data_IF_950872538719
#
_entry.id   IF_950872538719
#
_cell.length_a   1.000
_cell.length_b   1.000
_cell.length_c   1.000
_cell.angle_alpha   90.00
_cell.angle_beta   90.00
_cell.angle_gamma   90.00
#
_symmetry.space_group_name_H-M   'P 1'
#
loop_
_entity.id
_entity.type
_entity.pdbx_description
1 polymer ?
#
# COMPACT_ATOMS: atom_id res chain seq x y z
N UNK A 1 26.51 -15.83 41.21
CA UNK A 1 26.47 -14.59 40.29
C UNK A 1 26.25 -15.15 38.29
N UNK A 2 25.79 -16.37 38.54
CA UNK A 2 25.52 -16.94 37.33
C UNK A 2 23.72 -16.96 36.41
N UNK A 3 23.07 -16.48 37.31
CA UNK A 3 21.37 -16.21 36.79
C UNK A 3 21.18 -15.03 36.75
N UNK A 4 21.65 -14.10 36.90
CA UNK A 4 21.59 -12.36 36.40
C UNK A 4 21.09 -12.42 34.88
N UNK A 5 22.61 -12.81 34.07
CA UNK A 5 22.30 -12.63 32.76
C UNK A 5 21.51 -13.84 31.50
N UNK A 6 20.42 -14.36 32.35
CA UNK A 6 19.62 -14.71 31.53
C UNK A 6 18.34 -13.95 31.91
N UNK A 7 18.05 -12.69 32.39
CA UNK A 7 17.44 -11.94 32.36
C UNK A 7 17.22 -10.75 31.48
N UNK A 8 18.27 -10.63 30.64
CA UNK A 8 18.65 -9.57 29.54
C UNK A 8 18.04 -10.44 28.29
N UNK A 9 17.61 -11.45 27.71
CA UNK A 9 17.36 -11.86 26.73
C UNK A 9 15.97 -11.97 26.21
N UNK A 10 14.81 -11.36 26.93
CA UNK A 10 13.80 -11.61 26.57
C UNK A 10 13.19 -9.65 26.90
N UNK A 11 12.92 -9.27 25.62
CA UNK A 11 12.53 -8.48 25.21
C UNK A 11 12.85 -7.60 24.18
N UNK A 12 13.05 -8.01 23.27
CA UNK A 12 12.82 -6.78 21.77
C UNK A 12 12.02 -7.20 21.25
N UNK A 13 10.61 -7.55 21.59
CA UNK A 13 9.86 -7.78 20.36
C UNK A 13 10.05 -6.22 19.84
N UNK A 14 10.40 -6.21 18.45
CA UNK A 14 10.20 -5.12 17.37
C UNK A 14 8.80 -5.16 16.95
N UNK A 15 8.22 -4.58 17.71
CA UNK A 15 6.89 -4.00 16.78
C UNK A 15 7.50 -3.86 15.48
N UNK A 16 7.25 -4.24 14.45
CA UNK A 16 6.88 -4.54 13.36
C UNK A 16 5.74 -4.00 12.77
N UNK A 17 5.25 -2.45 12.85
CA UNK A 17 4.74 -2.01 12.07
C UNK A 17 4.39 -2.76 10.55
N UNK A 18 3.61 -3.63 10.51
CA UNK A 18 3.95 -4.32 8.82
C UNK A 18 2.77 -2.98 8.24
N UNK A 19 3.81 -3.05 6.97
CA UNK A 19 3.39 -2.58 5.94
C UNK A 19 2.46 -1.94 5.63
N UNK A 20 1.06 -1.09 5.78
CA UNK A 20 -0.39 -1.32 5.32
C UNK A 20 -0.28 -1.46 3.68
N UNK A 21 0.55 -1.66 3.23
CA UNK A 21 0.53 -1.99 1.40
C UNK A 21 0.60 -3.60 1.57
N UNK A 22 -0.02 -4.32 0.80
CA UNK A 22 0.57 -5.86 0.14
C UNK A 22 0.18 -5.86 -1.08
N UNK A 23 1.19 -6.52 -1.74
CA UNK A 23 1.04 -6.84 -3.30
C UNK A 23 -0.16 -7.68 -3.53
N UNK A 24 -1.20 -8.01 -3.63
CA UNK A 24 -1.77 -9.03 -3.96
C UNK A 24 -1.34 -10.36 -4.59
N UNK A 25 -1.01 -9.76 -6.21
CA UNK A 25 -0.70 -10.50 -7.45
C UNK A 25 -0.17 -9.56 -8.49
N UNK A 26 0.94 -9.96 -9.25
CA UNK A 26 2.23 -9.89 -10.60
C UNK A 26 2.02 -10.95 -11.34
N UNK A 27 2.74 -10.37 -12.63
CA UNK A 27 2.96 -11.04 -13.76
C UNK A 27 4.14 -10.42 -14.01
N UNK A 28 4.67 -10.92 -14.95
CA UNK A 28 6.01 -10.87 -15.74
C UNK A 28 6.23 -11.69 -16.82
N UNK A 29 6.52 -10.70 -18.19
CA UNK A 29 6.60 -11.40 -19.10
C UNK A 29 7.76 -10.86 -19.64
N UNK A 30 8.53 -12.43 -19.14
CA UNK A 30 9.63 -12.95 -19.58
C UNK A 30 10.57 -13.33 -20.35
N UNK A 31 9.44 -13.27 -21.68
CA UNK A 31 10.24 -13.30 -23.01
C UNK A 31 10.81 -12.50 -23.59
N UNK A 32 10.07 -10.81 -23.92
CA UNK A 32 10.32 -9.90 -23.82
C UNK A 32 11.08 -8.93 -23.00
N UNK A 33 10.97 -9.25 -21.75
CA UNK A 33 12.08 -8.38 -20.89
C UNK A 33 13.59 -8.89 -21.01
N UNK A 34 13.81 -9.74 -21.11
CA UNK A 34 15.36 -10.12 -22.00
C UNK A 34 15.73 -9.77 -22.98
N UNK A 35 15.29 -8.78 -23.65
CA UNK A 35 16.12 -8.21 -25.22
C UNK A 35 16.02 -6.95 -24.76
N UNK A 36 15.89 -6.30 -24.11
CA UNK A 36 16.39 -4.34 -24.33
C UNK A 36 16.73 -4.60 -22.60
N UNK A 37 17.75 -3.15 -22.34
CA UNK A 37 17.99 -2.43 -20.92
C UNK A 37 17.50 -0.94 -21.23
N UNK A 38 16.39 -1.13 -20.12
CA UNK A 38 15.31 0.47 -20.07
C UNK A 38 16.42 1.08 -18.95
N UNK A 39 16.75 2.61 -19.32
CA UNK A 39 17.46 3.08 -19.09
C UNK A 39 16.49 4.75 -18.87
N UNK A 40 15.89 4.96 -19.61
CA UNK A 40 14.28 6.03 -19.07
C UNK A 40 12.88 5.80 -18.95
N UNK A 41 12.61 5.76 -17.60
CA UNK A 41 11.23 5.29 -17.25
C UNK A 41 10.30 6.90 -17.43
N UNK A 42 9.32 6.68 -18.04
CA UNK A 42 7.83 7.92 -17.84
C UNK A 42 7.23 7.25 -16.80
N UNK A 43 7.22 7.95 -15.76
CA UNK A 43 6.51 7.68 -14.50
C UNK A 43 4.52 8.19 -14.66
N UNK A 44 3.84 7.79 -14.24
CA UNK A 44 2.27 8.45 -14.00
C UNK A 44 1.86 7.50 -13.57
N UNK A 45 1.54 8.46 -12.96
CA UNK A 45 0.25 7.84 -12.06
C UNK A 45 -1.24 8.76 -12.20
N UNK A 46 -2.48 7.92 -12.71
CA UNK A 46 -3.75 7.73 -13.20
C UNK A 46 -4.96 8.04 -12.13
N UNK A 47 -4.80 9.62 -11.36
CA UNK A 47 -5.24 9.68 -10.38
C UNK A 47 -5.90 11.00 -10.36
N UNK A 48 -7.17 11.81 -9.80
CA UNK A 48 -8.18 12.89 -9.86
C UNK A 48 -7.65 13.96 -8.84
N UNK A 49 -6.79 12.82 -7.60
CA UNK A 49 -5.77 14.04 -6.74
C UNK A 49 -4.65 14.24 -7.38
N UNK A 50 -4.24 15.54 -7.55
CA UNK A 50 -3.20 16.08 -8.02
C UNK A 50 -1.77 15.96 -6.87
N UNK A 51 -2.24 16.17 -5.64
CA UNK A 51 -1.39 15.56 -4.58
C UNK A 51 -0.69 14.63 -4.78
N UNK A 52 -1.69 13.35 -4.44
CA UNK A 52 -1.19 12.12 -4.45
C UNK A 52 -0.66 11.58 -5.67
N UNK A 53 -1.07 12.30 -6.97
CA UNK A 53 -0.47 12.20 -8.61
C UNK A 53 1.55 12.85 -8.10
N UNK A 54 1.53 13.94 -7.79
CA UNK A 54 2.75 14.35 -6.93
C UNK A 54 3.81 13.75 -6.19
N UNK A 55 3.11 12.80 -5.39
CA UNK A 55 3.82 12.12 -3.92
C UNK A 55 4.51 10.88 -4.91
N UNK A 56 3.05 10.19 -5.57
CA UNK A 56 3.85 8.87 -6.03
C UNK A 56 4.63 8.85 -7.67
N UNK A 57 4.36 9.94 -7.63
CA UNK A 57 5.55 9.91 -8.93
C UNK A 57 6.83 10.17 -8.51
N UNK A 58 6.97 11.83 -7.33
CA UNK A 58 8.35 11.98 -7.14
C UNK A 58 8.98 10.30 -6.25
N UNK A 59 8.29 10.44 -5.59
CA UNK A 59 8.84 8.81 -4.56
C UNK A 59 9.23 8.03 -5.53
N UNK A 60 8.26 6.86 -6.63
CA UNK A 60 9.11 6.49 -7.88
C UNK A 60 9.93 6.73 -8.64
N UNK A 61 10.04 8.32 -8.94
CA UNK A 61 11.65 8.44 -9.98
C UNK A 61 12.26 8.67 -8.40
N UNK A 62 12.30 9.05 -7.47
CA UNK A 62 13.33 8.71 -6.18
C UNK A 62 14.27 7.77 -6.49
N UNK A 63 13.20 6.42 -5.98
CA UNK A 63 13.75 5.12 -6.52
C UNK A 63 14.40 4.38 -7.65
N UNK A 64 13.68 4.82 -8.88
CA UNK A 64 14.26 4.70 -10.30
C UNK A 64 15.68 5.30 -10.29
N UNK A 65 15.70 6.65 -9.80
CA UNK A 65 17.31 6.93 -10.03
C UNK A 65 18.23 6.68 -8.95
N UNK A 66 17.47 6.21 -8.50
CA UNK A 66 18.72 5.39 -7.13
C UNK A 66 18.98 4.19 -7.79
N UNK A 67 18.42 3.48 -8.55
CA UNK A 67 18.93 2.63 -9.47
C UNK A 67 19.69 3.02 -10.64
N UNK A 68 19.98 4.10 -11.24
CA UNK A 68 20.18 4.36 -12.02
C UNK A 68 19.59 4.54 -13.32
N UNK A 69 18.88 4.37 -12.96
CA UNK A 69 17.30 5.13 -14.40
C UNK A 69 16.93 6.20 -14.33
N UNK A 70 17.40 7.12 -14.81
CA UNK A 70 16.20 8.59 -15.69
C UNK A 70 14.78 8.28 -15.14
N UNK A 71 14.54 8.83 -14.03
CA UNK A 71 12.91 9.22 -14.28
C UNK A 71 12.34 10.64 -14.74
N UNK A 72 11.09 10.24 -15.72
CA UNK A 72 10.70 11.35 -16.12
C UNK A 72 9.24 11.85 -15.40
N UNK A 73 8.73 12.63 -14.80
CA UNK A 73 7.17 12.81 -14.28
C UNK A 73 6.23 13.00 -14.80
N UNK A 74 5.18 12.87 -15.30
CA UNK A 74 3.94 12.85 -15.90
C UNK A 74 3.11 14.34 -15.66
N UNK A 75 3.71 15.01 -14.01
CA UNK A 75 3.15 15.87 -13.77
C UNK A 75 3.75 17.13 -14.03
N UNK A 76 5.27 17.47 -14.62
CA UNK A 76 6.12 17.52 -14.85
C UNK A 76 5.88 17.81 -16.43
N UNK A 77 5.88 17.24 -17.31
CA UNK A 77 5.53 16.90 -18.77
C UNK A 77 3.85 17.32 -19.37
N UNK A 78 3.31 16.40 -18.83
CA UNK A 78 1.70 16.67 -19.20
C UNK A 78 1.71 18.16 -18.96
N UNK A 79 0.79 18.59 -20.15
CA UNK A 79 0.38 20.66 -19.61
C UNK A 79 -0.77 19.90 -18.65
N UNK A 80 -1.27 21.36 -18.11
CA UNK A 80 -2.00 21.27 -16.84
C UNK A 80 -3.17 21.58 -17.01
N UNK A 81 -3.42 21.43 -18.68
CA UNK A 81 -5.11 21.14 -19.43
C UNK A 81 -5.47 19.51 -19.34
N UNK A 82 -4.45 18.90 -18.73
CA UNK A 82 -4.95 17.38 -18.99
C UNK A 82 -5.44 16.75 -18.01
N UNK A 83 -6.87 17.28 -17.82
CA UNK A 83 -7.56 16.40 -16.28
C UNK A 83 -9.05 15.79 -17.07
N UNK A 84 -9.51 15.58 -15.89
CA UNK A 84 -11.07 14.71 -15.90
C UNK A 84 -11.70 14.98 -16.59
N UNK A 85 -11.85 14.61 -17.82
CA UNK A 85 -12.77 15.21 -18.55
C UNK A 85 -12.94 16.03 -19.92
N UNK A 86 -11.17 15.79 -19.91
CA UNK A 86 -10.18 16.00 -21.01
C UNK A 86 -9.04 16.08 -20.98
N UNK A 87 -9.24 14.40 -21.52
CA UNK A 87 -8.26 13.60 -21.73
C UNK A 87 -7.93 13.86 -23.21
N UNK A 88 -6.43 14.11 -23.32
CA UNK A 88 -5.71 14.42 -24.60
C UNK A 88 -6.22 13.01 -25.56
N UNK A 89 -6.01 13.29 -26.99
CA UNK A 89 -5.84 12.13 -27.62
C UNK A 89 -4.83 11.33 -27.34
N UNK A 90 -4.91 9.78 -27.46
CA UNK A 90 -3.62 8.44 -27.74
C UNK A 90 -2.30 8.91 -28.13
N UNK A 91 -2.17 9.97 -29.49
CA UNK A 91 -1.15 10.46 -30.57
C UNK A 91 -0.69 11.61 -29.41
N UNK A 92 -1.34 12.35 -28.58
CA UNK A 92 -0.83 13.49 -28.19
C UNK A 92 -0.21 12.85 -26.70
N UNK A 93 -0.79 11.99 -26.06
CA UNK A 93 0.15 11.25 -25.30
C UNK A 93 1.17 10.98 -25.72
N UNK A 94 1.56 10.21 -26.27
CA UNK A 94 2.69 8.81 -27.44
C UNK A 94 3.60 10.10 -27.51
N UNK A 95 3.22 10.65 -28.22
CA UNK A 95 4.26 12.28 -29.03
C UNK A 95 4.70 12.65 -27.89
N UNK A 96 4.20 13.11 -26.53
CA UNK A 96 4.98 13.76 -25.14
C UNK A 96 6.08 12.82 -24.64
N UNK A 97 5.36 11.51 -24.66
CA UNK A 97 6.71 10.32 -23.71
C UNK A 97 7.41 9.87 -25.09
N UNK A 98 7.36 9.67 -26.00
CA UNK A 98 8.39 9.58 -27.21
C UNK A 98 9.58 10.89 -26.89
N UNK A 99 8.61 11.76 -27.01
CA UNK A 99 9.55 13.22 -27.46
C UNK A 99 10.48 13.74 -25.84
N UNK A 100 9.85 12.58 -24.17
CA UNK A 100 10.81 12.79 -23.28
C UNK A 100 12.05 11.99 -23.18
N UNK A 101 11.65 10.76 -24.16
CA UNK A 101 13.33 10.06 -24.94
C UNK A 101 13.16 8.78 -23.94
N UNK A 102 11.93 8.75 -22.88
CA UNK A 102 11.70 7.51 -22.14
C UNK A 102 11.57 6.07 -23.01
N UNK A 103 12.31 5.15 -22.64
CA UNK A 103 12.09 3.69 -23.34
C UNK A 103 11.75 2.96 -22.27
N UNK A 104 10.76 3.15 -21.51
CA UNK A 104 9.36 2.20 -20.43
C UNK A 104 8.48 3.02 -20.19
N UNK A 105 7.69 3.06 -19.99
CA UNK A 105 6.03 3.25 -19.20
C UNK A 105 5.60 3.04 -17.89
N UNK A 106 6.14 3.27 -16.56
CA UNK A 106 5.62 2.98 -15.78
C UNK A 106 4.49 3.75 -14.98
N UNK A 107 3.25 3.10 -15.12
CA UNK A 107 1.49 3.67 -14.97
C UNK A 107 1.26 2.97 -13.66
N UNK A 108 0.75 3.83 -12.72
CA UNK A 108 -0.35 3.56 -11.54
C UNK A 108 -1.53 4.23 -11.90
N UNK A 109 -2.37 3.35 -10.89
CA UNK A 109 -3.87 3.56 -11.24
C UNK A 109 -4.54 2.80 -10.09
N UNK A 110 -5.40 3.93 -9.63
CA UNK A 110 -6.28 3.28 -8.72
C UNK A 110 -7.57 3.06 -9.71
N UNK A 111 -7.91 1.88 -8.69
CA UNK A 111 -8.76 0.67 -9.53
C UNK A 111 -10.12 0.56 -8.57
N UNK A 112 -10.32 0.86 -7.16
CA UNK A 112 -11.27 1.06 -6.37
C UNK A 112 -10.67 1.54 -5.07
N UNK A 113 -11.39 2.01 -4.09
CA UNK A 113 -11.90 2.81 -3.23
C UNK A 113 -12.98 1.77 -2.23
N UNK A 114 -12.79 1.11 -1.22
CA UNK A 114 -13.69 0.22 -0.86
C UNK A 114 -13.68 1.02 1.12
N UNK A 115 -15.40 0.81 1.26
CA UNK A 115 -14.65 1.29 3.22
C UNK A 115 -15.72 -0.17 3.90
N UNK A 116 -14.91 -0.79 4.24
CA UNK A 116 -15.53 -2.08 5.09
C UNK A 116 -16.13 -1.61 6.74
N UNK A 117 -17.50 -1.14 6.86
CA UNK A 117 -17.23 -1.37 8.36
C UNK A 117 -17.67 -2.59 9.19
N UNK A 118 -16.41 -2.93 10.00
CA UNK A 118 -16.54 -3.96 11.27
C UNK A 118 -16.77 -3.86 12.40
N UNK A 119 -17.63 -4.86 12.66
CA UNK A 119 -17.80 -4.61 14.47
C UNK A 119 -16.77 -5.13 15.18
N UNK A 120 -15.86 -4.53 16.29
CA UNK A 120 -14.64 -4.84 17.25
C UNK A 120 -15.18 -5.25 18.21
N UNK A 121 -15.16 -6.69 18.90
CA UNK A 121 -16.22 -6.70 19.86
C UNK A 121 -14.79 -6.12 21.27
N UNK A 122 -15.39 -5.64 22.40
CA UNK A 122 -14.70 -5.41 23.48
C UNK A 122 -14.06 -6.21 24.24
N UNK A 123 -12.96 -6.54 24.75
CA UNK A 123 -12.02 -7.22 25.40
C UNK A 123 -12.83 -8.23 26.71
N UNK A 124 -13.99 -8.82 25.94
CA UNK A 124 -14.46 -10.18 26.95
C UNK A 124 -14.76 -10.95 26.57
N UNK A 125 -14.20 -12.39 27.03
CA UNK A 125 -14.75 -13.52 26.93
C UNK A 125 -15.25 -13.74 28.07
N UNK A 126 -16.92 -13.58 27.83
CA UNK A 126 -17.71 -13.61 28.26
C UNK A 126 -18.92 -14.56 27.86
N UNK A 127 -19.38 -15.63 28.28
CA UNK A 127 -20.44 -16.96 27.86
C UNK A 127 -21.19 -16.06 27.49
N UNK A 128 -21.96 -15.83 26.63
CA UNK A 128 -23.49 -15.05 26.40
C UNK A 128 -24.72 -16.26 27.19
N UNK A 129 -24.61 -16.33 28.34
CA UNK A 129 -25.49 -17.31 29.79
C UNK A 129 -26.70 -16.26 30.20
N UNK A 130 -27.88 -15.88 29.95
CA UNK A 130 -28.49 -15.39 30.92
C UNK A 130 -29.50 -16.42 31.68
N UNK A 131 -28.61 -16.44 32.94
CA UNK A 131 -29.36 -17.17 33.67
C UNK A 131 -29.13 -16.54 35.88
N UNK A 132 -29.75 -15.67 36.28
CA UNK A 132 -29.42 -15.07 37.28
C UNK A 132 -28.77 -15.76 38.49
N UNK A 133 -29.30 -17.03 38.39
CA UNK A 133 -29.88 -18.18 39.63
C UNK A 133 -28.73 -18.85 39.24
N UNK A 134 -27.87 -18.69 38.69
CA UNK A 134 -26.57 -19.96 37.95
C UNK A 134 -25.50 -19.59 38.23
N UNK A 135 -25.23 -18.22 38.28
CA UNK A 135 -24.42 -17.45 38.13
C UNK A 135 -23.44 -16.85 39.44
N UNK A 136 -23.02 -17.16 40.41
CA UNK A 136 -22.43 -16.76 41.62
C UNK A 136 -22.12 -15.39 41.67
N UNK A 137 -21.28 -14.73 40.28
CA UNK A 137 -21.10 -13.12 40.16
C UNK A 137 -22.41 -12.38 41.08
N UNK A 138 -23.88 -12.92 40.51
CA UNK A 138 -25.00 -12.13 40.74
C UNK A 138 -25.28 -11.91 42.29
N UNK A 139 -25.00 -13.01 42.75
CA UNK A 139 -25.07 -13.30 44.52
C UNK A 139 -24.77 -11.98 45.44
N UNK A 140 -24.06 -10.87 44.75
CA UNK A 140 -23.43 -9.89 45.58
C UNK A 140 -23.33 -8.69 44.77
N UNK A 141 -23.78 -7.55 45.26
CA UNK A 141 -23.30 -6.44 44.45
C UNK A 141 -21.94 -5.98 43.89
N UNK A 142 -21.20 -6.49 45.14
CA UNK A 142 -19.34 -6.28 44.81
C UNK A 142 -18.92 -7.41 43.73
N UNK A 143 -19.43 -8.40 43.56
CA UNK A 143 -19.04 -9.59 42.63
C UNK A 143 -19.82 -9.21 41.60
N UNK A 144 -21.06 -8.42 41.05
CA UNK A 144 -21.43 -7.97 39.44
C UNK A 144 -20.69 -6.92 39.17
N UNK A 145 -20.68 -6.03 40.37
CA UNK A 145 -19.60 -4.70 39.88
C UNK A 145 -18.65 -4.89 39.60
N UNK A 146 -17.31 -5.66 39.93
CA UNK A 146 -16.19 -6.47 39.86
C UNK A 146 -16.50 -7.20 38.26
N UNK A 147 -17.42 -7.94 37.86
CA UNK A 147 -17.42 -8.70 36.47
C UNK A 147 -18.22 -7.65 35.09
N UNK A 148 -18.83 -6.88 35.88
CA UNK A 148 -19.37 -5.99 34.62
C UNK A 148 -18.67 -4.45 34.80
N UNK A 149 -18.07 -3.84 35.23
CA UNK A 149 -17.28 -2.70 35.54
C UNK A 149 -16.06 -3.07 34.30
N UNK A 150 -15.52 -4.18 34.00
CA UNK A 150 -14.53 -3.81 32.44
C UNK A 150 -15.23 -3.83 31.22
N UNK A 151 -16.30 -5.13 31.31
CA UNK A 151 -17.29 -4.73 30.20
C UNK A 151 -17.56 -3.35 29.75
N UNK A 152 -18.40 -2.83 30.75
CA UNK A 152 -18.81 -1.59 30.58
C UNK A 152 -18.17 -0.84 30.12
N UNK A 153 -16.73 -0.74 30.57
CA UNK A 153 -15.80 0.54 30.20
C UNK A 153 -14.57 0.18 29.20
N UNK A 154 -15.16 -1.11 28.41
CA UNK A 154 -14.52 -1.30 26.77
C UNK A 154 -15.53 -1.99 26.07
N UNK A 155 -17.19 -1.01 26.25
CA UNK A 155 -17.85 -1.66 25.48
C UNK A 155 -17.39 -1.76 23.77
N UNK A 156 -17.80 -2.97 23.17
CA UNK A 156 -17.46 -3.51 21.64
C UNK A 156 -17.85 -2.36 21.03
N UNK A 157 -17.09 -1.66 19.73
CA UNK A 157 -17.11 -0.25 18.66
C UNK A 157 -17.26 -0.59 17.45
N UNK A 158 -18.32 0.17 16.69
CA UNK A 158 -17.99 -0.39 14.94
C UNK A 158 -16.50 0.37 14.44
N UNK A 159 -16.14 -0.39 13.86
CA UNK A 159 -14.86 0.87 12.92
C UNK A 159 -15.09 0.31 11.62
N UNK A 160 -14.44 1.59 10.73
CA UNK A 160 -14.86 1.59 9.77
C UNK A 160 -13.73 1.73 9.06
N UNK A 161 -13.05 0.81 8.51
CA UNK A 161 -11.42 0.07 7.15
C UNK A 161 -11.89 1.23 6.38
N UNK A 162 -10.71 1.45 5.38
CA UNK A 162 -10.99 2.05 4.27
C UNK A 162 -9.45 1.15 3.34
N UNK A 163 -9.95 0.73 2.29
CA UNK A 163 -8.92 -0.29 1.06
C UNK A 163 -8.90 0.17 -0.11
N UNK A 164 -7.67 0.43 -0.48
CA UNK A 164 -7.51 0.88 -1.90
C UNK A 164 -6.89 -0.03 -2.44
N UNK A 165 -7.01 -0.02 -3.86
CA UNK A 165 -7.05 -0.88 -5.02
C UNK A 165 -6.26 -0.62 -5.49
N UNK A 166 -4.97 -0.61 -6.31
CA UNK A 166 -3.86 0.13 -7.19
C UNK A 166 -3.67 -1.22 -7.81
N UNK A 167 -3.50 -0.55 -9.37
CA UNK A 167 -2.74 -1.39 -10.37
C UNK A 167 -1.48 -0.33 -10.70
N UNK A 168 -0.58 -1.51 -11.08
CA UNK A 168 0.99 -0.97 -11.74
C UNK A 168 1.03 -1.50 -12.54
N UNK A 169 1.84 -1.05 -13.77
CA UNK A 169 2.22 -1.58 -15.01
C UNK A 169 2.99 -1.07 -15.50
N UNK A 170 4.33 -1.53 -16.02
CA UNK A 170 5.70 -1.78 -16.95
C UNK A 170 4.82 -1.72 -18.19
N UNK A 171 5.64 -0.49 -19.11
CA UNK A 171 5.36 -1.36 -20.58
C UNK A 171 6.66 -0.31 -21.53
N UNK A 172 7.02 -1.53 -22.60
CA UNK A 172 8.19 -0.78 -23.65
C UNK A 172 7.40 0.91 -24.32
N UNK A 173 7.96 1.38 -24.06
CA UNK A 173 7.56 2.68 -24.63
C UNK A 173 7.54 2.93 -26.38
N UNK A 174 7.97 2.38 -26.79
CA UNK A 174 8.29 1.92 -28.58
C UNK A 174 6.97 1.05 -28.83
N UNK A 175 6.97 -0.21 -28.24
CA UNK A 175 5.70 -1.51 -28.80
C UNK A 175 4.65 -0.85 -28.10
N UNK A 176 4.65 -0.29 -26.99
CA UNK A 176 3.38 -0.34 -25.91
C UNK A 176 3.00 -1.92 -25.33
N UNK A 177 3.78 -2.78 -25.16
CA UNK A 177 3.62 -4.12 -24.68
C UNK A 177 3.82 -3.97 -23.47
N UNK A 178 3.03 -4.70 -22.82
CA UNK A 178 3.16 -4.69 -21.34
C UNK A 178 4.56 -5.74 -20.82
N UNK A 179 5.23 -5.22 -19.63
CA UNK A 179 6.23 -6.04 -19.63
C UNK A 179 6.04 -6.73 -18.10
N UNK A 180 5.39 -5.62 -17.44
CA UNK A 180 4.98 -6.51 -16.04
C UNK A 180 3.81 -6.02 -15.66
N UNK A 181 3.18 -6.29 -14.33
CA UNK A 181 1.80 -5.64 -14.29
C UNK A 181 2.06 -6.45 -12.50
N UNK A 182 1.35 -5.40 -11.72
CA UNK A 182 0.70 -5.95 -10.27
C UNK A 182 -0.42 -5.31 -9.75
N UNK A 183 -1.05 -6.14 -8.78
CA UNK A 183 -2.48 -5.42 -8.05
C UNK A 183 -1.75 -5.32 -6.54
N UNK A 184 -2.53 -4.27 -5.99
CA UNK A 184 -1.86 -3.94 -4.42
C UNK A 184 -2.90 -3.51 -3.79
N UNK A 185 -3.28 -4.00 -2.41
CA UNK A 185 -4.10 -2.85 -1.11
C UNK A 185 -3.46 -2.16 -0.68
N UNK A 186 -3.52 -1.34 -0.15
CA UNK A 186 -3.36 -0.31 1.01
C UNK A 186 -4.88 -0.20 1.86
N UNK A 187 -4.28 -0.61 3.05
CA UNK A 187 -5.11 -0.62 4.30
C UNK A 187 -5.20 0.46 5.23
N UNK A 188 -6.22 1.58 5.64
CA UNK A 188 -6.20 2.52 6.76
C UNK A 188 -4.99 3.01 6.41
N UNK A 189 -4.42 4.04 5.16
CA UNK A 189 -3.29 4.81 4.76
C UNK A 189 -3.79 5.99 6.26
N UNK A 190 -2.78 6.31 7.44
CA UNK A 190 -2.96 7.27 8.08
C UNK A 190 -3.10 8.18 7.50
N UNK A 191 -2.09 8.57 6.93
CA UNK A 191 -2.05 9.80 5.78
C UNK A 191 -1.49 9.74 3.98
N UNK A 192 -1.36 10.27 3.24
CA UNK A 192 -1.18 10.46 2.15
C UNK A 192 0.29 10.30 1.58
N UNK A 193 1.04 10.81 2.82
CA UNK A 193 2.73 10.55 3.09
C UNK A 193 2.60 8.76 3.38
N UNK A 194 2.37 8.51 4.07
CA UNK A 194 2.06 7.39 4.74
C UNK A 194 1.89 6.02 3.71
N UNK A 195 0.76 6.18 3.08
CA UNK A 195 -0.04 5.33 1.74
C UNK A 195 1.21 5.53 0.68
N UNK A 196 1.92 6.66 0.44
CA UNK A 196 2.52 6.55 -0.87
C UNK A 196 4.18 5.96 -0.15
N UNK A 197 4.48 6.12 1.04
CA UNK A 197 5.67 5.15 1.55
C UNK A 197 5.15 3.75 1.37
N UNK A 198 4.54 3.54 2.05
CA UNK A 198 4.13 2.03 2.43
C UNK A 198 4.29 1.16 0.79
N UNK A 199 3.05 2.13 0.06
CA UNK A 199 2.92 1.61 -1.23
C UNK A 199 4.33 1.36 -2.54
N UNK A 200 5.20 2.45 -2.11
CA UNK A 200 6.22 2.56 -3.04
C UNK A 200 7.07 1.20 -2.61
N UNK A 201 7.45 1.11 -1.10
CA UNK A 201 8.12 0.40 -0.91
C UNK A 201 7.96 -1.11 -1.13
N UNK A 202 6.48 -1.31 -0.79
CA UNK A 202 5.76 -2.95 -1.02
C UNK A 202 6.26 -2.95 -2.93
N UNK A 203 6.17 -1.96 -3.83
CA UNK A 203 6.39 -2.17 -5.19
C UNK A 203 7.51 -2.69 -5.30
N UNK A 204 8.88 -1.71 -4.67
CA UNK A 204 10.10 -1.89 -5.28
C UNK A 204 10.37 -3.25 -4.09
N UNK A 205 10.25 -3.68 -3.35
CA UNK A 205 10.59 -4.88 -3.53
C UNK A 205 9.82 -6.10 -3.54
N UNK A 206 8.94 -5.60 -4.42
CA UNK A 206 8.60 -6.72 -5.46
C UNK A 206 8.89 -6.91 -6.95
N UNK A 207 9.29 -5.04 -7.00
CA UNK A 207 10.24 -5.54 -8.28
C UNK A 207 11.55 -6.18 -8.29
N UNK A 208 11.82 -5.71 -6.99
CA UNK A 208 12.69 -6.79 -6.88
C UNK A 208 13.01 -7.68 -6.69
N UNK A 209 11.75 -8.60 -6.04
CA UNK A 209 11.39 -10.23 -6.16
C UNK A 209 11.24 -10.75 -7.63
N UNK A 210 10.52 -9.92 -8.24
CA UNK A 210 10.31 -10.62 -9.68
C UNK A 210 11.67 -10.31 -10.70
N UNK A 211 12.52 -9.60 -9.97
CA UNK A 211 14.30 -9.55 -11.30
C UNK A 211 13.92 -8.35 -11.64
N UNK A 212 13.35 -7.61 -11.42
CA UNK A 212 13.55 -6.21 -12.70
C UNK A 212 14.41 -5.00 -11.94
N UNK A 213 14.55 -5.20 -10.78
CA UNK A 213 15.86 -4.31 -10.25
C UNK A 213 16.57 -5.36 -9.30
N UNK A 214 17.62 -4.65 -9.60
CA UNK A 214 18.77 -5.12 -8.16
C UNK A 214 18.29 -5.26 -6.63
N UNK A 215 18.70 -5.77 -5.89
CA UNK A 215 18.28 -5.25 -4.07
C UNK A 215 19.31 -3.87 -3.93
N UNK A 216 18.15 -3.01 -2.99
CA UNK A 216 19.22 -1.92 -2.42
C UNK A 216 20.41 -2.65 -1.24
N UNK A 217 22.09 -2.38 -1.98
CA UNK A 217 22.69 -3.27 -0.58
C UNK A 217 23.04 -1.87 0.37
#
# INVERSE_FOLDING_TARGET
MRSIYILFAIGLFLVSCGSSTSISESWTNKEKLTTKSYKNVFIVAITGNMAAKTLIEDELAFYAEKSGTRAIKSHEVFPATFIKGNTPSKEAILEIIQNSGADAIFAVSLLDEQSETRYVPGNTNYAYGYNPLSYSYYGSFYGYYNTMRPIAYDPGHYTTDKIYYLESNLYDAQSGELLWSAQSKTYNPSSLESFTQDYTEALIKRLEKDGLREPES
#
